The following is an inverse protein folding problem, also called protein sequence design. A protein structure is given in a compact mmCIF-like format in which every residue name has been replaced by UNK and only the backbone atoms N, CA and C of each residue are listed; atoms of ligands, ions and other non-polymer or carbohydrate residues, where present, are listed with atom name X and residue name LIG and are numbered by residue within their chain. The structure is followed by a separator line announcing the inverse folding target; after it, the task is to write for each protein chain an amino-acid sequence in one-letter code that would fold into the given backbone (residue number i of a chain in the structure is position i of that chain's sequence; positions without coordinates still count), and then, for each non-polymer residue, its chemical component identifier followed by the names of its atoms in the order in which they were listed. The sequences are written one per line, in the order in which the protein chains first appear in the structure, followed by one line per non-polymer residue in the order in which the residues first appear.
data_IF_209629511437
#
_entry.id   IF_209629511437
#
_cell.length_a   1.000
_cell.length_b   1.000
_cell.length_c   1.000
_cell.angle_alpha   90.00
_cell.angle_beta   90.00
_cell.angle_gamma   90.00
#
_symmetry.space_group_name_H-M   'P 1'
#
loop_
_entity.id
_entity.type
_entity.pdbx_description
1 polymer ?
#
# COMPACT_ATOMS: atom_id res chain seq x y z
N UNK A 1 24.32 -7.89 15.74
CA UNK A 1 23.01 -7.30 15.56
C UNK A 1 23.13 -6.41 14.74
N UNK A 2 21.98 -5.92 13.68
CA UNK A 2 22.27 -4.73 12.51
C UNK A 2 22.53 -3.74 13.10
N UNK A 3 23.00 -1.97 12.17
CA UNK A 3 23.01 -0.95 12.93
C UNK A 3 21.67 -0.45 12.50
N UNK A 4 20.63 -0.96 11.55
CA UNK A 4 19.43 -0.76 11.52
C UNK A 4 17.97 -1.15 13.05
N UNK A 5 18.77 -2.43 13.19
CA UNK A 5 17.85 -3.24 14.23
C UNK A 5 18.26 -2.70 15.67
N UNK A 6 19.39 -1.65 16.27
CA UNK A 6 19.89 -1.04 17.07
C UNK A 6 18.98 0.37 17.03
N UNK A 7 18.39 1.02 15.95
CA UNK A 7 18.61 2.12 15.18
C UNK A 7 16.96 2.25 15.94
N UNK A 8 16.36 0.65 15.74
CA UNK A 8 14.65 0.77 15.52
C UNK A 8 14.34 0.46 17.26
N UNK A 9 15.38 -0.07 17.81
CA UNK A 9 15.48 -0.42 19.61
C UNK A 9 15.36 0.94 19.92
N UNK A 10 16.10 1.98 19.94
CA UNK A 10 16.32 3.20 20.15
C UNK A 10 14.89 3.92 19.93
N UNK A 11 15.17 3.76 18.74
CA UNK A 11 12.99 4.80 17.99
C UNK A 11 12.57 4.25 19.13
N UNK A 12 12.18 2.70 19.16
CA UNK A 12 11.20 2.19 20.05
C UNK A 12 10.76 3.04 21.77
N UNK A 13 12.61 2.56 22.42
CA UNK A 13 12.43 2.88 23.48
C UNK A 13 11.91 4.09 23.59
N UNK A 14 12.87 5.39 23.02
CA UNK A 14 12.13 6.87 23.01
C UNK A 14 10.95 7.33 22.75
N UNK A 15 10.10 6.40 21.90
CA UNK A 15 8.86 6.72 21.62
C UNK A 15 7.88 6.03 23.00
N UNK A 16 8.76 5.18 23.45
CA UNK A 16 7.58 4.91 24.46
C UNK A 16 8.27 5.44 25.80
N UNK A 17 9.14 6.00 26.08
CA UNK A 17 9.30 6.89 27.10
C UNK A 17 8.42 8.42 27.12
N UNK A 18 8.33 8.52 25.99
CA UNK A 18 7.80 9.74 25.63
C UNK A 18 6.50 9.72 24.86
N UNK A 19 5.59 8.80 25.38
CA UNK A 19 4.54 8.22 25.05
C UNK A 19 3.16 9.85 24.95
N UNK A 20 3.43 9.59 26.66
CA UNK A 20 2.76 10.53 27.31
C UNK A 20 2.64 12.48 27.60
N UNK A 21 3.11 12.39 26.97
CA UNK A 21 4.34 13.59 26.71
C UNK A 21 3.51 14.64 25.62
N UNK A 22 2.95 15.65 25.95
CA UNK A 22 2.19 16.43 24.96
C UNK A 22 3.47 16.66 23.66
N UNK A 23 2.99 16.92 22.65
CA UNK A 23 3.67 16.72 21.12
C UNK A 23 4.51 18.15 21.15
N UNK A 24 5.27 18.23 21.15
CA UNK A 24 6.97 19.80 20.54
C UNK A 24 5.23 20.42 19.81
N UNK A 25 5.14 21.39 20.57
CA UNK A 25 4.16 23.21 19.64
C UNK A 25 4.66 23.43 18.59
N UNK A 26 3.78 22.93 17.69
CA UNK A 26 4.06 23.16 15.90
C UNK A 26 4.42 22.00 14.94
N UNK A 27 4.38 20.67 16.23
CA UNK A 27 4.35 19.43 15.67
C UNK A 27 2.69 19.33 14.71
N UNK A 28 3.06 18.95 13.42
CA UNK A 28 1.69 18.61 12.52
C UNK A 28 0.89 17.74 13.03
N UNK A 29 -0.09 18.32 12.92
CA UNK A 29 -1.13 17.51 13.54
C UNK A 29 -1.00 16.17 12.20
N UNK A 30 -0.90 15.02 12.42
CA UNK A 30 -0.59 14.01 11.81
C UNK A 30 -1.75 13.90 10.90
N UNK A 31 -1.79 14.25 9.89
CA UNK A 31 -2.97 14.21 8.82
C UNK A 31 -1.86 12.89 8.16
N UNK A 32 -2.87 12.02 8.03
CA UNK A 32 -2.83 10.98 7.54
C UNK A 32 -2.64 11.11 5.76
N UNK A 33 -1.28 10.96 5.24
CA UNK A 33 -1.87 11.47 4.10
C UNK A 33 -2.61 10.35 3.27
N UNK A 34 -3.66 10.96 2.84
CA UNK A 34 -4.98 10.04 1.65
C UNK A 34 -6.14 9.50 2.73
N UNK A 35 -6.02 9.79 3.80
CA UNK A 35 -6.95 9.65 4.71
C UNK A 35 -8.64 10.65 4.19
N UNK A 36 -8.19 11.80 4.10
CA UNK A 36 -9.42 12.84 4.19
C UNK A 36 -9.62 12.70 2.57
N UNK A 37 -8.84 11.58 1.79
CA UNK A 37 -9.56 12.01 0.47
C UNK A 37 -10.12 10.36 -0.27
N UNK A 38 -10.27 9.45 0.33
CA UNK A 38 -10.76 8.14 1.06
C UNK A 38 -12.02 8.14 1.59
N UNK A 39 -12.96 7.60 0.78
CA UNK A 39 -14.01 7.05 1.33
C UNK A 39 -13.74 5.32 1.44
N UNK A 40 -14.79 4.98 2.58
CA UNK A 40 -14.62 3.60 2.53
C UNK A 40 -16.17 2.90 2.80
N UNK A 41 -16.22 2.11 1.69
CA UNK A 41 -17.60 1.31 1.62
C UNK A 41 -16.99 0.02 1.63
N UNK A 42 -17.92 -0.55 2.28
CA UNK A 42 -18.60 -2.10 2.29
C UNK A 42 -18.94 -3.05 1.55
N UNK A 43 -18.75 -3.92 0.84
CA UNK A 43 -19.77 -4.56 0.34
C UNK A 43 -19.54 -5.95 0.88
N UNK A 44 -20.57 -7.15 0.70
CA UNK A 44 -20.71 -8.61 0.87
C UNK A 44 -20.49 -9.36 -0.46
N UNK A 45 -19.41 -10.05 -0.14
CA UNK A 45 -19.06 -11.20 -1.21
C UNK A 45 -19.47 -12.53 -0.30
N UNK A 46 -19.62 -13.28 -1.34
CA UNK A 46 -19.83 -14.86 -1.20
C UNK A 46 -18.63 -15.17 -0.36
N UNK A 47 -18.65 -16.21 0.48
CA UNK A 47 -17.37 -16.61 1.20
C UNK A 47 -16.34 -17.50 0.69
N UNK A 48 -16.86 -18.07 -0.31
CA UNK A 48 -15.54 -18.53 -1.44
C UNK A 48 -14.92 -17.79 -1.99
N UNK A 49 -15.41 -16.76 -2.82
CA UNK A 49 -14.98 -15.49 -3.40
C UNK A 49 -13.94 -15.16 -2.75
N UNK A 50 -14.21 -14.89 -1.35
CA UNK A 50 -13.39 -14.03 -0.30
C UNK A 50 -12.33 -14.83 -0.01
N UNK A 51 -12.16 -16.15 -0.11
CA UNK A 51 -11.17 -17.24 0.41
C UNK A 51 -10.23 -17.05 -1.00
N UNK A 52 -11.36 -17.18 -2.18
CA UNK A 52 -10.07 -16.97 -3.34
C UNK A 52 -8.99 -15.46 -3.87
N UNK A 53 -9.45 -14.78 -3.40
CA UNK A 53 -8.93 -12.87 -3.02
C UNK A 53 -7.57 -13.46 -2.17
N UNK A 54 -8.17 -13.55 -0.79
CA UNK A 54 -7.19 -13.99 -0.13
C UNK A 54 -5.60 -14.70 -0.60
N UNK A 55 -6.47 -16.10 -0.84
CA UNK A 55 -5.24 -16.89 -1.50
C UNK A 55 -4.57 -15.64 -2.71
N UNK A 56 -4.68 -15.50 -3.43
CA UNK A 56 -4.08 -14.31 -4.55
C UNK A 56 -3.59 -13.65 -4.03
N UNK A 57 -4.13 -12.82 -3.09
CA UNK A 57 -3.28 -11.75 -2.31
C UNK A 57 -1.86 -12.48 -2.11
N UNK A 58 -2.44 -13.40 -1.34
CA UNK A 58 -0.71 -13.60 -0.83
C UNK A 58 -0.04 -14.41 -1.64
N UNK A 59 -0.54 -14.81 -2.66
CA UNK A 59 0.53 -15.33 -3.67
C UNK A 59 1.19 -13.90 -4.48
N UNK A 60 0.66 -12.78 -4.39
CA UNK A 60 1.36 -11.96 -4.78
C UNK A 60 2.11 -11.10 -3.81
N UNK A 61 1.66 -11.33 -2.29
CA UNK A 61 2.71 -10.75 -1.17
C UNK A 61 2.23 -9.78 -0.87
N UNK A 62 0.78 -8.88 -1.37
CA UNK A 62 -0.06 -7.65 -1.40
C UNK A 62 -1.07 -7.89 -0.24
N UNK A 63 -1.23 -6.33 0.66
CA UNK A 63 -2.64 -6.93 1.11
C UNK A 63 -4.16 -6.74 0.49
N UNK A 64 -4.83 -7.88 1.02
CA UNK A 64 -6.27 -8.29 0.34
C UNK A 64 -7.13 -6.76 0.00
N UNK A 65 -7.06 -5.57 1.10
CA UNK A 65 -7.19 -4.33 0.36
C UNK A 65 -6.89 -3.65 -0.63
N UNK A 66 -5.30 -3.82 -1.04
CA UNK A 66 -4.53 -3.28 -1.65
C UNK A 66 -4.69 -4.02 -3.43
N UNK A 67 -5.39 -5.50 -3.17
CA UNK A 67 -5.16 -6.01 -4.31
C UNK A 67 -6.99 -5.42 -4.82
N UNK A 68 -7.82 -5.45 -4.28
CA UNK A 68 -9.31 -5.01 -4.01
C UNK A 68 -9.18 -3.92 -4.75
N UNK A 69 -9.06 -3.05 -3.75
CA UNK A 69 -8.18 -1.48 -4.58
C UNK A 69 -7.74 -1.23 -5.99
N UNK A 70 -7.19 -2.27 -6.53
CA UNK A 70 -6.02 -2.42 -7.50
C UNK A 70 -6.80 -2.92 -8.93
N UNK A 71 -7.78 -4.07 -8.38
CA UNK A 71 -9.08 -4.56 -9.54
C UNK A 71 -9.96 -3.49 -9.70
N UNK A 72 -10.36 -2.40 -8.43
CA UNK A 72 -11.74 -1.48 -8.60
C UNK A 72 -10.77 -0.41 -9.94
N UNK A 73 -10.20 -0.24 -9.26
CA UNK A 73 -9.38 1.37 -10.04
C UNK A 73 -8.97 0.72 -11.55
N UNK A 74 -8.88 -0.75 -11.58
CA UNK A 74 -8.35 -1.49 -13.04
C UNK A 74 -9.49 -1.19 -13.96
N UNK A 75 -10.58 -1.66 -13.09
CA UNK A 75 -12.09 -1.83 -13.90
C UNK A 75 -12.80 -0.70 -14.28
N UNK A 76 -12.84 0.16 -13.52
CA UNK A 76 -13.26 1.57 -13.72
C UNK A 76 -12.26 2.63 -14.76
N UNK A 77 -11.17 1.78 -14.81
CA UNK A 77 -10.71 2.72 -16.21
C UNK A 77 -10.64 2.04 -17.27
N UNK A 78 -10.92 0.61 -17.75
CA UNK A 78 -11.48 -0.21 -18.80
C UNK A 78 -12.65 0.97 -19.02
N UNK A 79 -13.90 0.64 -18.04
CA UNK A 79 -15.55 1.14 -18.15
C UNK A 79 -15.11 2.49 -18.86
N UNK A 80 -14.63 3.53 -18.33
CA UNK A 80 -13.99 4.75 -18.69
C UNK A 80 -13.72 4.80 -20.43
N UNK A 81 -13.53 3.98 -21.02
CA UNK A 81 -12.65 3.93 -22.28
C UNK A 81 -11.34 4.04 -22.22
N UNK A 82 -10.26 3.38 -22.25
CA UNK A 82 -8.90 3.79 -22.26
C UNK A 82 -8.89 4.37 -23.42
N UNK A 83 -8.24 5.74 -23.20
CA UNK A 83 -7.42 6.02 -24.26
C UNK A 83 -6.15 5.17 -24.72
N UNK A 84 -5.45 4.58 -26.00
CA UNK A 84 -4.37 3.97 -26.11
C UNK A 84 -3.26 4.48 -25.26
N UNK A 85 -3.10 5.90 -24.96
CA UNK A 85 -2.25 6.47 -24.12
C UNK A 85 -2.00 6.13 -23.11
N UNK A 86 -3.74 5.61 -21.97
CA UNK A 86 -3.74 5.52 -20.74
C UNK A 86 -3.06 3.91 -20.96
N UNK A 87 -3.51 3.09 -21.38
CA UNK A 87 -3.14 1.85 -21.42
C UNK A 87 -1.59 1.98 -21.83
N UNK A 88 -0.93 2.75 -22.23
CA UNK A 88 0.61 2.64 -22.52
C UNK A 88 1.17 2.91 -21.40
N UNK A 89 0.84 4.34 -20.50
CA UNK A 89 1.40 4.43 -19.36
C UNK A 89 0.91 3.57 -18.48
N UNK A 90 0.20 2.76 -19.01
CA UNK A 90 -0.07 1.62 -17.41
C UNK A 90 0.89 0.71 -17.68
N UNK A 91 1.56 0.28 -19.17
CA UNK A 91 2.11 -0.87 -18.96
C UNK A 91 3.69 -0.11 -18.91
N UNK A 92 3.66 1.00 -18.89
CA UNK A 92 4.99 1.41 -18.70
C UNK A 92 5.72 1.51 -17.15
N UNK A 93 4.83 1.86 -16.42
CA UNK A 93 4.73 1.80 -14.95
C UNK A 93 4.97 0.59 -14.80
N UNK A 94 4.21 -0.24 -15.35
CA UNK A 94 4.40 -2.05 -14.65
C UNK A 94 5.67 -2.58 -14.90
N UNK A 95 5.65 -2.15 -16.54
CA UNK A 95 7.83 -2.42 -16.86
C UNK A 95 8.41 -1.79 -15.68
N UNK A 96 8.73 -0.33 -15.80
CA UNK A 96 9.52 0.23 -14.64
C UNK A 96 9.30 -0.66 -12.93
N UNK A 97 8.13 -0.61 -12.89
CA UNK A 97 8.37 -2.00 -11.60
C UNK A 97 8.94 -3.08 -11.64
N UNK A 98 8.60 -3.56 -12.45
CA UNK A 98 9.66 -5.18 -12.54
C UNK A 98 10.98 -5.18 -12.64
N UNK A 99 10.92 -4.01 -13.35
CA UNK A 99 12.87 -3.28 -13.69
C UNK A 99 13.04 -3.24 -12.10
N UNK A 100 12.66 -2.26 -11.47
CA UNK A 100 12.87 -2.40 -9.89
C UNK A 100 12.86 -3.69 -8.90
N UNK A 101 11.78 -4.32 -9.28
CA UNK A 101 12.11 -5.71 -8.60
C UNK A 101 13.29 -6.57 -8.94
N UNK A 102 13.76 -6.56 -10.16
CA UNK A 102 14.56 -7.09 -11.07
C UNK A 102 16.08 -6.54 -10.47
N UNK A 103 16.07 -5.85 -10.09
CA UNK A 103 17.78 -4.72 -9.80
C UNK A 103 17.45 -5.03 -8.25
N UNK A 104 16.51 -5.27 -7.71
CA UNK A 104 16.35 -5.20 -5.88
C UNK A 104 16.89 -6.37 -5.69
N UNK A 105 17.03 -7.67 -6.54
CA UNK A 105 17.39 -9.22 -6.53
C UNK A 105 18.77 -9.03 -5.75
N UNK A 106 19.32 -9.53 -4.57
CA UNK A 106 20.48 -10.11 -4.02
C UNK A 106 20.79 -11.21 -5.18
N UNK A 107 22.10 -10.73 -5.33
CA UNK A 107 23.13 -11.69 -6.48
C UNK A 107 23.44 -13.38 -6.04
#
# INVERSE_FOLDING_TARGET
MSRTEDRIKAAQAESEATRDEPYPRGSPEGERPGRAQSVVQSVRLPADAMAEIEVIAGRHDVPVGALIRGWVLAALAAERGESLTEAVDQLVSDAERVRRLANDEPA
#
